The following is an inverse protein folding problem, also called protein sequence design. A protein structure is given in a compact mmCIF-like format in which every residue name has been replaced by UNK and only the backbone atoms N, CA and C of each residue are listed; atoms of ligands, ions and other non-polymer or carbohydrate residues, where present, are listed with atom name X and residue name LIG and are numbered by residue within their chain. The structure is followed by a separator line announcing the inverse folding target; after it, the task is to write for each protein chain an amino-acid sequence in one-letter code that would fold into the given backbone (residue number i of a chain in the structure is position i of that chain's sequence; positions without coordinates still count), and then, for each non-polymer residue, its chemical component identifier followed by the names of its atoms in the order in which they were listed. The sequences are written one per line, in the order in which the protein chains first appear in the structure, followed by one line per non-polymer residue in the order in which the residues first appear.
data_IF_434114575711
#
_entry.id   IF_434114575711
#
_cell.length_a   1.000
_cell.length_b   1.000
_cell.length_c   1.000
_cell.angle_alpha   90.00
_cell.angle_beta   90.00
_cell.angle_gamma   90.00
#
_symmetry.space_group_name_H-M   'P 1'
#
loop_
_entity.id
_entity.type
_entity.pdbx_description
1 polymer ?
#
# COMPACT_ATOMS: atom_id res chain seq x y z
N UNK A 1 29.86 16.65 39.64
CA UNK A 1 28.48 17.30 39.81
C UNK A 1 26.92 16.79 39.46
N UNK A 2 27.17 16.52 38.53
CA UNK A 2 25.40 15.17 38.27
C UNK A 2 25.14 14.42 39.02
N UNK A 3 26.50 13.62 39.55
CA UNK A 3 26.38 12.29 40.42
C UNK A 3 25.79 12.49 42.03
N UNK A 4 25.96 13.99 41.96
CA UNK A 4 25.92 14.72 43.56
C UNK A 4 24.57 15.08 43.38
N UNK A 5 23.78 15.74 42.19
CA UNK A 5 22.32 16.16 42.10
C UNK A 5 22.06 14.78 42.03
N UNK A 6 22.10 14.06 41.33
CA UNK A 6 21.23 12.80 41.48
C UNK A 6 20.68 12.17 42.59
N UNK A 7 22.21 12.48 43.11
CA UNK A 7 21.78 11.61 44.91
C UNK A 7 21.82 12.45 45.54
N UNK A 8 21.06 13.64 45.98
CA UNK A 8 20.35 14.92 46.59
C UNK A 8 18.74 14.30 45.91
N UNK A 9 18.71 14.33 44.60
CA UNK A 9 17.18 14.42 44.52
C UNK A 9 16.61 12.36 44.61
N UNK A 10 17.65 11.57 44.91
CA UNK A 10 17.10 10.03 45.12
C UNK A 10 16.69 10.20 47.16
N UNK A 11 17.91 10.98 47.57
CA UNK A 11 17.69 11.34 48.95
C UNK A 11 16.39 12.06 49.59
N UNK A 12 15.71 13.02 48.89
CA UNK A 12 14.69 14.39 49.09
C UNK A 12 13.46 13.48 48.47
N UNK A 13 13.34 12.72 47.43
CA UNK A 13 12.35 12.63 46.69
C UNK A 13 11.14 11.82 47.54
N UNK A 14 11.71 10.78 48.06
CA UNK A 14 10.31 9.95 48.72
C UNK A 14 10.47 9.71 49.42
N UNK A 15 10.42 11.00 50.56
CA UNK A 15 9.83 10.88 52.18
C UNK A 15 8.89 11.53 52.74
N UNK A 16 8.05 12.34 51.92
CA UNK A 16 6.71 12.81 51.89
C UNK A 16 6.19 11.96 50.76
N UNK A 17 5.14 11.05 50.97
CA UNK A 17 4.15 10.71 50.19
C UNK A 17 3.07 11.84 49.79
N UNK A 18 2.93 11.72 48.58
CA UNK A 18 1.63 13.34 48.37
C UNK A 18 0.49 12.89 49.21
N UNK A 19 0.11 13.49 50.41
CA UNK A 19 -1.15 13.46 51.41
C UNK A 19 -2.46 13.72 50.43
N UNK A 20 -2.19 13.94 49.05
CA UNK A 20 -3.46 13.78 47.80
C UNK A 20 -3.65 12.63 47.85
N UNK A 21 -2.56 11.62 47.53
CA UNK A 21 -2.75 10.24 47.00
C UNK A 21 -3.28 9.10 48.14
N UNK A 22 -3.43 9.47 49.43
CA UNK A 22 -4.13 8.74 50.57
C UNK A 22 -5.32 9.18 50.95
N UNK A 23 -6.33 10.40 50.59
CA UNK A 23 -7.34 10.83 50.54
C UNK A 23 -8.13 10.05 49.35
N UNK A 24 -7.50 9.90 48.35
CA UNK A 24 -8.25 9.37 47.00
C UNK A 24 -8.39 7.79 47.08
N UNK A 25 -7.59 7.19 47.89
CA UNK A 25 -7.51 5.60 48.25
C UNK A 25 -8.61 4.78 49.43
N UNK A 26 -9.26 5.72 49.81
CA UNK A 26 -10.08 5.42 51.26
C UNK A 26 -11.45 5.47 50.69
N UNK A 27 -11.72 6.50 49.72
CA UNK A 27 -13.31 6.57 49.31
C UNK A 27 -13.54 5.67 48.34
N UNK A 28 -12.52 5.57 47.45
CA UNK A 28 -12.16 4.90 46.01
C UNK A 28 -12.21 3.52 46.61
N UNK A 29 -12.02 3.02 47.03
CA UNK A 29 -12.50 1.34 47.60
C UNK A 29 -14.02 0.89 47.51
N UNK A 30 -14.85 1.68 47.77
CA UNK A 30 -16.48 1.60 47.42
C UNK A 30 -17.18 1.60 46.50
N UNK A 31 -16.69 2.87 45.61
CA UNK A 31 -16.85 3.16 44.29
C UNK A 31 -15.81 2.37 43.20
N UNK A 32 -16.60 1.81 42.06
CA UNK A 32 -15.67 1.37 40.81
C UNK A 32 -15.14 2.25 40.01
N UNK A 33 -14.51 2.82 39.99
CA UNK A 33 -13.59 4.01 38.89
C UNK A 33 -14.50 3.29 37.54
N UNK A 34 -14.39 2.42 37.01
CA UNK A 34 -14.72 2.22 35.77
C UNK A 34 -16.02 1.91 35.61
N UNK A 35 -17.05 1.76 36.53
CA UNK A 35 -18.56 2.49 36.90
C UNK A 35 -18.64 3.43 36.78
N UNK A 36 -18.68 4.74 37.49
CA UNK A 36 -18.04 5.89 37.46
C UNK A 36 -18.11 6.91 36.36
N UNK A 37 -16.51 6.31 35.59
CA UNK A 37 -16.23 6.87 34.06
C UNK A 37 -17.19 6.43 33.34
N UNK A 38 -18.04 4.86 33.50
CA UNK A 38 -18.67 4.82 32.16
C UNK A 38 -20.26 5.44 32.12
N UNK A 39 -20.45 5.93 33.73
CA UNK A 39 -21.59 6.54 34.11
C UNK A 39 -21.41 8.22 33.12
N UNK A 40 -20.47 8.55 33.36
CA UNK A 40 -20.07 10.28 32.47
C UNK A 40 -19.82 10.11 30.91
N UNK A 41 -19.48 8.61 30.36
CA UNK A 41 -18.99 8.53 28.82
C UNK A 41 -20.62 8.13 28.18
N UNK A 42 -21.34 7.64 29.14
CA UNK A 42 -23.07 7.41 28.62
C UNK A 42 -23.79 8.30 28.96
N UNK A 43 -23.42 9.08 29.80
CA UNK A 43 -24.53 10.00 29.66
C UNK A 43 -24.38 11.70 29.69
N UNK A 44 -22.87 12.14 30.10
CA UNK A 44 -22.70 13.61 29.72
C UNK A 44 -21.99 13.79 28.19
N UNK A 45 -20.52 12.42 27.74
CA UNK A 45 -19.80 12.64 26.68
C UNK A 45 -19.90 11.79 25.86
N UNK A 46 -21.54 11.77 25.47
CA UNK A 46 -21.90 10.62 24.66
C UNK A 46 -21.13 11.38 23.17
N UNK A 47 -21.58 12.94 22.78
CA UNK A 47 -21.31 12.94 21.53
C UNK A 47 -19.80 13.36 21.30
N UNK A 48 -18.78 13.34 22.07
CA UNK A 48 -17.57 12.94 22.07
C UNK A 48 -16.97 11.66 21.75
N UNK A 49 -17.67 10.70 22.51
CA UNK A 49 -17.62 9.29 22.59
C UNK A 49 -18.10 9.10 20.82
N UNK A 50 -19.20 9.33 20.15
CA UNK A 50 -19.33 9.36 18.93
C UNK A 50 -18.62 10.03 17.90
N UNK A 51 -17.77 11.05 17.97
CA UNK A 51 -16.85 11.42 17.19
C UNK A 51 -15.70 10.39 17.42
N UNK A 52 -15.35 9.96 18.50
CA UNK A 52 -14.21 9.30 18.54
C UNK A 52 -14.48 8.18 17.79
N UNK A 53 -15.55 7.46 17.92
CA UNK A 53 -15.90 5.92 16.86
C UNK A 53 -15.74 6.23 15.43
N UNK A 54 -16.35 7.66 14.90
CA UNK A 54 -16.29 8.22 13.56
C UNK A 54 -14.70 8.19 13.25
N UNK A 55 -13.85 8.99 13.78
CA UNK A 55 -12.36 8.81 13.67
C UNK A 55 -11.49 7.60 13.89
N UNK A 56 -12.35 6.60 14.88
CA UNK A 56 -11.51 5.24 14.78
C UNK A 56 -11.84 4.38 13.18
N UNK A 57 -13.02 4.63 12.80
CA UNK A 57 -13.57 4.18 11.55
C UNK A 57 -12.96 4.41 9.93
N UNK A 58 -12.76 6.26 10.15
CA UNK A 58 -12.04 6.62 9.27
C UNK A 58 -10.67 5.92 9.31
N UNK A 59 -9.70 5.59 10.39
CA UNK A 59 -8.35 5.72 10.85
C UNK A 59 -8.43 4.02 10.25
N UNK A 60 -9.06 3.40 10.27
CA UNK A 60 -9.27 1.63 9.78
C UNK A 60 -9.57 1.82 8.41
N UNK A 61 -10.42 2.45 7.59
CA UNK A 61 -10.12 2.87 6.21
C UNK A 61 -8.62 3.28 5.75
N UNK A 62 -8.62 4.05 6.64
CA UNK A 62 -7.05 5.34 5.67
C UNK A 62 -5.93 4.06 5.56
N UNK A 63 -5.81 3.12 6.67
CA UNK A 63 -4.98 2.08 7.35
C UNK A 63 -4.99 0.78 6.28
N UNK A 64 -6.46 0.69 5.48
CA UNK A 64 -6.49 -0.18 4.60
C UNK A 64 -6.05 0.47 3.35
N UNK A 65 -6.46 1.46 2.84
CA UNK A 65 -6.19 2.08 1.47
C UNK A 65 -4.83 2.41 1.44
N UNK A 66 -4.13 2.89 2.41
CA UNK A 66 -2.48 3.02 2.60
C UNK A 66 -1.65 1.97 2.23
N UNK A 67 -1.97 0.90 2.85
CA UNK A 67 -1.45 -0.75 2.47
C UNK A 67 -1.64 -1.22 1.44
N UNK A 68 -2.87 -0.83 1.01
CA UNK A 68 -3.35 -1.58 -0.52
C UNK A 68 -2.98 -1.30 -1.57
N UNK A 69 -1.59 -1.92 -1.80
CA UNK A 69 -0.52 -1.73 -2.75
C UNK A 69 -0.68 -2.91 -4.19
N UNK A 70 -1.55 -2.05 -5.28
CA UNK A 70 -1.31 -3.31 -6.38
C UNK A 70 0.34 -3.14 -7.30
N UNK A 71 0.50 -4.64 -7.16
CA UNK A 71 1.75 -5.12 -7.97
C UNK A 71 1.46 -4.08 -9.50
N UNK A 72 2.93 -4.10 -10.34
CA UNK A 72 2.50 -3.51 -11.55
C UNK A 72 3.04 -4.51 -12.11
N UNK A 73 3.21 -5.79 -11.50
CA UNK A 73 3.59 -6.92 -12.47
C UNK A 73 1.89 -8.09 -12.96
N UNK A 74 1.20 -7.03 -12.20
CA UNK A 74 -0.38 -7.67 -12.13
C UNK A 74 -0.65 -7.76 -13.35
N UNK A 75 -1.02 -8.41 -14.26
CA UNK A 75 -1.99 -7.95 -15.51
C UNK A 75 -3.54 -9.09 -15.30
N UNK A 76 -4.45 -7.73 -15.34
CA UNK A 76 -5.76 -7.83 -15.53
C UNK A 76 -6.04 -7.97 -16.38
N UNK A 77 -7.08 -8.95 -16.90
CA UNK A 77 -7.96 -8.87 -18.12
C UNK A 77 -9.73 -8.43 -18.06
N UNK A 78 -9.38 -7.63 -18.47
CA UNK A 78 -10.91 -6.90 -18.31
C UNK A 78 -12.36 -8.14 -19.69
N UNK A 79 -12.89 -8.86 -18.66
CA UNK A 79 -13.76 -10.37 -19.35
C UNK A 79 -14.72 -9.29 -20.42
N UNK A 80 -15.25 -8.09 -20.06
CA UNK A 80 -16.13 -7.08 -20.96
C UNK A 80 -15.41 -7.25 -22.36
N UNK A 81 -13.73 -6.51 -22.01
CA UNK A 81 -13.31 -6.20 -23.35
C UNK A 81 -13.48 -7.22 -24.29
N UNK A 82 -12.38 -8.37 -23.77
CA UNK A 82 -12.02 -9.86 -24.49
C UNK A 82 -13.87 -10.50 -25.06
N UNK A 83 -14.83 -10.67 -24.71
CA UNK A 83 -15.50 -10.51 -25.46
C UNK A 83 -15.93 -10.05 -26.31
N UNK A 84 -16.11 -8.30 -26.14
CA UNK A 84 -16.69 -6.90 -27.77
C UNK A 84 -15.65 -7.59 -28.37
N UNK A 85 -14.73 -8.22 -28.69
CA UNK A 85 -13.94 -8.57 -29.95
C UNK A 85 -14.00 -8.68 -31.36
N UNK A 86 -14.09 -8.39 -32.28
CA UNK A 86 -14.75 -8.72 -33.38
C UNK A 86 -13.12 -9.36 -34.49
N UNK A 87 -13.50 -10.03 -35.35
CA UNK A 87 -12.58 -10.35 -36.47
C UNK A 87 -11.82 -9.64 -37.03
N UNK A 88 -12.20 -8.93 -37.39
CA UNK A 88 -11.35 -7.30 -37.71
C UNK A 88 -10.28 -7.25 -36.95
N UNK A 89 -10.50 -6.75 -35.78
CA UNK A 89 -9.40 -6.32 -34.65
C UNK A 89 -8.32 -7.29 -34.12
N UNK A 90 -8.14 -8.59 -34.72
CA UNK A 90 -7.06 -9.31 -34.80
C UNK A 90 -6.13 -9.51 -36.14
N UNK A 91 -6.81 -9.37 -37.04
CA UNK A 91 -6.54 -9.81 -38.15
C UNK A 91 -6.12 -9.20 -39.22
N UNK A 92 -5.22 -8.68 -40.09
CA UNK A 92 -4.71 -7.60 -41.28
C UNK A 92 -4.46 -8.62 -42.54
N UNK A 93 -5.15 -8.56 -43.46
CA UNK A 93 -4.58 -8.83 -44.79
C UNK A 93 -3.56 -8.08 -45.05
N UNK A 94 -2.57 -7.78 -46.08
CA UNK A 94 -1.39 -7.13 -45.98
C UNK A 94 -1.12 -7.84 -47.61
N UNK A 95 -1.18 -8.12 -48.48
CA UNK A 95 -0.60 -8.24 -49.84
C UNK A 95 0.48 -7.82 -49.75
N UNK A 96 1.71 -8.29 -50.33
CA UNK A 96 2.95 -8.42 -50.42
C UNK A 96 3.81 -8.86 -51.85
N UNK A 97 4.40 -8.45 -52.52
CA UNK A 97 5.40 -8.82 -53.80
C UNK A 97 5.27 -9.66 -53.71
N UNK A 98 5.71 -11.07 -54.79
CA UNK A 98 6.32 -11.94 -54.53
C UNK A 98 7.80 -11.39 -55.27
N UNK A 99 8.80 -12.05 -54.18
CA UNK A 99 10.31 -11.74 -54.62
C UNK A 99 10.61 -12.93 -55.60
N UNK A 100 10.58 -12.21 -57.04
CA UNK A 100 11.15 -13.34 -58.04
C UNK A 100 12.37 -13.72 -58.18
N UNK A 101 13.36 -14.51 -58.08
CA UNK A 101 14.80 -14.56 -57.32
C UNK A 101 15.05 -13.86 -58.95
N UNK A 102 16.08 -12.84 -59.52
CA UNK A 102 16.84 -12.29 -60.26
C UNK A 102 17.43 -13.24 -61.21
N UNK A 103 17.04 -13.83 -62.72
CA UNK A 103 17.37 -14.92 -63.00
C UNK A 103 19.44 -14.71 -63.47
N UNK A 104 19.87 -15.64 -62.73
CA UNK A 104 21.43 -15.45 -62.81
C UNK A 104 22.15 -14.70 -63.93
N UNK A 105 23.01 -13.93 -64.27
CA UNK A 105 23.70 -13.64 -65.48
C UNK A 105 24.75 -14.49 -65.86
N UNK A 106 24.49 -15.67 -65.23
CA UNK A 106 26.05 -16.92 -65.98
C UNK A 106 25.84 -17.13 -66.91
N UNK A 107 24.63 -16.78 -67.57
CA UNK A 107 24.69 -17.56 -69.37
C UNK A 107 25.25 -16.51 -70.79
N UNK A 108 25.94 -15.24 -70.29
CA UNK A 108 26.26 -14.50 -71.10
C UNK A 108 28.12 -14.72 -71.57
N UNK A 109 28.56 -15.20 -70.41
CA UNK A 109 30.39 -16.13 -70.60
C UNK A 109 30.44 -16.98 -71.20
N UNK A 110 30.16 -17.95 -72.42
CA UNK A 110 30.55 -18.83 -72.95
C UNK A 110 31.46 -18.13 -73.87
N UNK A 111 32.75 -18.13 -73.99
CA UNK A 111 33.93 -17.67 -75.27
C UNK A 111 33.88 -18.61 -76.10
N UNK A 112 33.30 -18.76 -77.36
CA UNK A 112 33.62 -18.88 -78.82
C UNK A 112 34.82 -19.21 -78.93
N UNK A 113 34.73 -20.48 -79.71
CA UNK A 113 35.92 -21.45 -80.44
C UNK A 113 37.20 -20.21 -80.98
N UNK A 114 37.99 -20.37 -81.05
CA UNK A 114 39.08 -19.86 -81.91
C UNK A 114 40.28 -21.43 -82.67
N UNK A 115 40.36 -21.17 -83.72
CA UNK A 115 40.56 -22.44 -84.09
C UNK A 115 42.49 -22.25 -84.14
N UNK A 116 43.11 -23.20 -84.30
CA UNK A 116 44.39 -23.41 -85.10
C UNK A 116 45.63 -22.71 -84.74
N UNK A 117 47.11 -23.93 -84.41
CA UNK A 117 48.02 -24.05 -85.20
C UNK A 117 48.58 -24.93 -84.45
#
# INVERSE_FOLDING_TARGET
IIALEMSYVLMGGFREPPKVATAAGQIGAQVSNTKELGKLLYSEYLYPLEVAAVILLVAIIAAIALTLRARKDSKYQNPSEQIRVKRADRVSLVKMKSVVAAPSVAAAAAPAEEKKA
#
